data_IF_769804496869
#
_entry.id   IF_769804496869
#
_cell.length_a   1.000
_cell.length_b   1.000
_cell.length_c   1.000
_cell.angle_alpha   90.00
_cell.angle_beta   90.00
_cell.angle_gamma   90.00
#
_symmetry.space_group_name_H-M   'P 1'
#
loop_
_entity.id
_entity.type
_entity.pdbx_description
1 polymer ?
#
# COMPACT_ATOMS: atom_id res chain seq x y z
N UNK A 1 44.37 -24.62 -55.74
CA UNK A 1 45.07 -26.28 -55.68
C UNK A 1 44.68 -26.96 -54.78
N UNK A 2 43.94 -28.42 -55.12
CA UNK A 2 44.08 -29.45 -54.52
C UNK A 2 43.64 -29.52 -53.07
N UNK A 3 42.70 -29.98 -52.47
CA UNK A 3 42.12 -31.28 -52.55
C UNK A 3 42.55 -32.63 -52.43
N UNK A 4 41.58 -33.14 -51.53
CA UNK A 4 41.80 -34.88 -50.68
C UNK A 4 42.04 -34.85 -49.16
N UNK A 5 40.76 -35.63 -49.10
CA UNK A 5 40.06 -36.74 -48.27
C UNK A 5 41.27 -37.87 -47.54
N UNK A 6 40.74 -38.57 -46.74
CA UNK A 6 39.41 -39.00 -46.62
C UNK A 6 39.92 -40.45 -45.64
N UNK A 7 39.58 -40.79 -45.12
CA UNK A 7 39.25 -42.53 -44.12
C UNK A 7 40.36 -43.13 -43.28
N UNK A 8 40.49 -44.29 -42.23
CA UNK A 8 39.16 -45.13 -41.87
C UNK A 8 40.36 -46.07 -40.94
N UNK A 9 39.14 -46.99 -40.45
CA UNK A 9 39.56 -48.23 -39.58
C UNK A 9 38.47 -48.06 -38.40
N UNK A 10 36.77 -48.70 -38.69
CA UNK A 10 37.02 -50.12 -38.58
C UNK A 10 37.33 -50.88 -37.61
N UNK A 11 37.02 -51.74 -37.04
CA UNK A 11 35.19 -52.11 -36.61
C UNK A 11 35.33 -52.97 -35.36
N UNK A 12 34.61 -52.64 -33.96
CA UNK A 12 33.52 -54.30 -33.89
C UNK A 12 32.23 -54.05 -33.56
N UNK A 13 31.06 -54.49 -33.10
CA UNK A 13 30.17 -54.68 -32.88
C UNK A 13 29.95 -55.50 -31.70
N UNK A 14 28.72 -55.68 -30.98
CA UNK A 14 28.03 -56.36 -30.04
C UNK A 14 28.75 -56.38 -28.71
N UNK A 15 28.55 -56.22 -27.34
CA UNK A 15 27.43 -56.87 -27.25
C UNK A 15 26.08 -55.97 -26.09
N UNK A 16 24.83 -55.42 -26.13
CA UNK A 16 23.99 -55.98 -25.43
C UNK A 16 24.04 -55.54 -23.32
N UNK A 17 23.60 -54.58 -23.31
CA UNK A 17 21.95 -54.87 -22.08
C UNK A 17 22.47 -55.03 -20.96
N UNK A 18 22.32 -53.61 -19.71
CA UNK A 18 21.57 -53.70 -19.20
C UNK A 18 21.98 -54.61 -17.77
N UNK A 19 22.24 -53.94 -16.54
CA UNK A 19 20.92 -53.28 -15.40
C UNK A 19 21.60 -51.98 -14.80
N UNK A 20 20.45 -50.62 -15.15
CA UNK A 20 18.77 -50.43 -14.59
C UNK A 20 18.59 -51.87 -13.51
N UNK A 21 19.34 -52.09 -12.06
CA UNK A 21 19.19 -52.54 -11.35
C UNK A 21 20.12 -52.19 -9.56
N UNK A 22 20.93 -50.53 -9.83
CA UNK A 22 21.17 -49.84 -8.72
C UNK A 22 20.51 -48.58 -8.49
N UNK A 23 19.11 -48.32 -8.67
CA UNK A 23 17.92 -47.24 -8.60
C UNK A 23 16.80 -47.95 -7.36
N UNK A 24 17.37 -49.21 -7.36
CA UNK A 24 15.48 -49.74 -6.48
C UNK A 24 15.74 -50.18 -5.25
N UNK A 25 16.77 -49.28 -4.68
CA UNK A 25 16.82 -50.15 -3.22
C UNK A 25 17.68 -48.68 -2.15
N UNK A 26 17.22 -47.60 -2.32
CA UNK A 26 17.39 -46.91 -1.70
C UNK A 26 15.91 -45.63 -1.34
N UNK A 27 14.70 -46.51 -1.42
CA UNK A 27 13.70 -46.12 -0.87
C UNK A 27 13.79 -45.47 0.99
N UNK A 28 14.25 -45.10 1.01
CA UNK A 28 14.04 -44.49 2.42
C UNK A 28 15.30 -43.27 3.16
N UNK A 29 16.09 -42.90 1.70
CA UNK A 29 16.95 -41.33 2.10
C UNK A 29 15.85 -40.31 2.79
N UNK A 30 16.05 -40.29 4.03
CA UNK A 30 15.74 -39.25 4.82
C UNK A 30 16.52 -38.00 4.31
N UNK A 31 15.67 -37.33 3.51
CA UNK A 31 16.37 -36.06 3.12
C UNK A 31 17.42 -34.90 4.41
N UNK A 32 18.51 -34.87 4.78
CA UNK A 32 19.28 -34.73 5.30
C UNK A 32 18.88 -33.14 5.55
N UNK A 33 18.27 -32.32 6.61
CA UNK A 33 18.08 -30.71 6.10
C UNK A 33 19.61 -30.43 5.68
N UNK A 34 19.58 -29.87 4.60
CA UNK A 34 21.12 -28.99 4.45
C UNK A 34 21.30 -27.79 4.72
N UNK A 35 22.36 -27.91 5.74
CA UNK A 35 22.92 -27.24 6.98
C UNK A 35 22.46 -25.65 6.10
N UNK A 36 22.83 -25.31 5.05
CA UNK A 36 23.05 -24.21 4.22
C UNK A 36 21.97 -24.30 3.26
N UNK A 37 20.80 -23.57 2.62
CA UNK A 37 20.31 -23.68 1.67
C UNK A 37 21.12 -22.60 0.37
N UNK A 38 21.68 -22.90 -1.14
CA UNK A 38 22.09 -22.42 -1.70
C UNK A 38 21.30 -20.71 -2.34
N UNK A 39 20.45 -20.47 -1.86
CA UNK A 39 19.32 -19.43 -1.76
C UNK A 39 20.33 -18.27 -0.55
N UNK A 40 20.53 -18.66 0.58
CA UNK A 40 21.64 -18.37 1.66
C UNK A 40 22.67 -17.62 1.58
N UNK A 41 23.61 -18.52 1.08
CA UNK A 41 24.74 -17.92 0.72
C UNK A 41 25.10 -17.10 -0.48
N UNK A 42 23.79 -17.15 -1.06
CA UNK A 42 24.16 -16.04 -2.67
C UNK A 42 24.91 -15.10 -2.23
N UNK A 43 24.44 -13.91 -0.78
CA UNK A 43 24.61 -12.83 -0.44
C UNK A 43 26.37 -13.02 -0.22
N UNK A 44 26.56 -14.14 0.06
CA UNK A 44 27.62 -13.87 0.57
C UNK A 44 29.07 -14.56 -0.54
N UNK A 45 28.55 -14.55 -1.87
CA UNK A 45 29.61 -15.07 -3.08
C UNK A 45 29.76 -13.79 -3.46
N UNK A 46 30.78 -13.28 -4.86
CA UNK A 46 30.93 -12.25 -5.16
C UNK A 46 30.07 -11.49 -6.11
N UNK A 47 29.63 -10.18 -5.93
CA UNK A 47 28.68 -10.13 -6.89
C UNK A 47 28.63 -10.33 -8.02
N UNK A 48 29.54 -10.43 -9.08
CA UNK A 48 29.38 -10.58 -10.43
C UNK A 48 28.89 -11.98 -10.26
N UNK A 49 28.76 -13.09 -9.76
CA UNK A 49 27.79 -13.93 -9.59
C UNK A 49 26.84 -13.95 -8.58
N UNK A 50 26.56 -13.62 -7.51
CA UNK A 50 25.48 -13.37 -7.06
C UNK A 50 24.71 -12.78 -7.53
N UNK A 51 24.85 -11.29 -7.83
CA UNK A 51 23.61 -10.21 -8.14
C UNK A 51 22.92 -10.66 -9.55
N UNK A 52 23.19 -11.18 -10.66
CA UNK A 52 22.28 -11.81 -11.46
C UNK A 52 21.61 -13.13 -10.69
N UNK A 53 21.60 -13.78 -10.41
CA UNK A 53 20.83 -14.80 -9.37
C UNK A 53 19.84 -14.05 -8.74
N UNK A 54 20.69 -13.15 -8.23
CA UNK A 54 19.66 -12.87 -6.57
C UNK A 54 18.55 -11.75 -7.70
N UNK A 55 18.83 -11.18 -8.32
CA UNK A 55 17.88 -10.22 -9.02
C UNK A 55 16.65 -10.98 -9.95
N UNK A 56 16.87 -12.15 -10.22
CA UNK A 56 16.11 -12.96 -11.05
C UNK A 56 15.16 -13.97 -9.80
N UNK A 57 15.91 -14.13 -8.82
CA UNK A 57 15.09 -14.15 -7.54
C UNK A 57 14.27 -13.75 -6.85
N UNK A 58 14.35 -12.42 -6.69
CA UNK A 58 13.59 -11.48 -5.85
C UNK A 58 13.62 -9.82 -6.48
N UNK A 59 12.73 -9.34 -5.96
CA UNK A 59 12.00 -7.99 -6.47
C UNK A 59 11.98 -7.00 -5.74
N UNK A 60 11.75 -5.87 -5.93
CA UNK A 60 11.37 -4.20 -5.51
C UNK A 60 10.06 -4.97 -4.47
N UNK A 61 9.14 -5.62 -5.42
CA UNK A 61 7.87 -5.99 -4.59
C UNK A 61 8.17 -6.96 -3.10
N UNK A 62 9.62 -7.71 -2.96
CA UNK A 62 9.29 -8.33 -1.57
C UNK A 62 10.24 -7.63 -0.60
N UNK A 63 10.36 -6.43 -0.71
CA UNK A 63 10.13 -5.55 0.46
C UNK A 63 8.74 -5.41 1.53
N UNK A 64 7.61 -5.79 0.47
CA UNK A 64 6.38 -5.35 1.23
C UNK A 64 5.64 -6.39 1.88
N UNK A 65 5.82 -6.26 3.53
CA UNK A 65 5.35 -7.13 4.58
C UNK A 65 3.92 -7.71 3.84
N UNK A 66 4.18 -9.32 3.35
CA UNK A 66 2.81 -10.29 3.01
C UNK A 66 2.38 -10.40 4.31
N UNK A 67 0.98 -9.94 4.40
CA UNK A 67 0.15 -10.77 4.94
C UNK A 67 -0.43 -11.71 5.22
N UNK A 68 -0.20 -12.49 5.94
CA UNK A 68 0.11 -13.67 6.83
C UNK A 68 -1.21 -14.48 7.56
N UNK A 69 -2.15 -13.47 8.09
CA UNK A 69 -2.86 -13.24 8.91
C UNK A 69 -3.34 -12.63 10.21
N UNK A 70 -4.42 -12.78 10.65
CA UNK A 70 -4.69 -11.99 11.62
C UNK A 70 -5.39 -12.56 13.08
N UNK A 71 -4.89 -12.46 14.52
CA UNK A 71 -4.91 -13.11 15.72
C UNK A 71 -5.41 -12.09 17.10
N UNK A 72 -6.33 -13.12 17.51
CA UNK A 72 -7.63 -12.26 18.34
C UNK A 72 -8.03 -13.38 19.36
N UNK A 73 -7.44 -14.82 19.71
CA UNK A 73 -7.63 -14.90 20.42
C UNK A 73 -6.62 -16.63 20.70
N UNK A 74 -7.17 -17.08 21.74
CA UNK A 74 -6.22 -18.90 22.04
C UNK A 74 -6.61 -20.06 21.15
N UNK A 75 -8.06 -19.88 20.66
CA UNK A 75 -8.71 -20.61 20.43
C UNK A 75 -8.75 -20.33 18.51
N UNK A 76 -8.47 -19.20 18.15
CA UNK A 76 -8.30 -18.87 16.67
C UNK A 76 -6.36 -18.95 16.12
N UNK A 77 -6.11 -20.07 16.05
CA UNK A 77 -4.97 -20.17 15.48
C UNK A 77 -4.79 -20.21 14.44
N UNK A 78 -3.68 -18.86 13.41
CA UNK A 78 -3.79 -18.68 12.52
C UNK A 78 -1.76 -19.43 11.73
N UNK A 79 -2.44 -20.51 11.11
CA UNK A 79 -1.17 -21.01 10.16
C UNK A 79 -0.67 -20.52 8.71
N UNK A 80 0.79 -20.38 8.67
CA UNK A 80 1.32 -19.83 7.13
C UNK A 80 1.92 -20.71 6.78
N UNK A 81 2.39 -20.68 5.23
CA UNK A 81 3.53 -21.23 5.13
C UNK A 81 5.09 -19.53 5.11
N UNK A 82 6.60 -20.01 5.75
CA UNK A 82 7.10 -18.60 5.93
C UNK A 82 7.87 -18.62 5.21
N UNK A 83 9.11 -18.13 4.64
CA UNK A 83 9.98 -17.76 3.82
C UNK A 83 11.32 -19.06 4.29
N UNK A 84 11.50 -18.91 5.84
CA UNK A 84 12.26 -19.96 6.12
C UNK A 84 11.83 -21.12 7.10
N UNK A 85 10.73 -20.62 7.68
CA UNK A 85 9.90 -21.65 8.55
C UNK A 85 8.79 -22.39 7.27
N UNK A 86 8.48 -23.52 7.03
CA UNK A 86 7.16 -23.93 5.90
C UNK A 86 6.04 -24.16 6.89
N UNK A 87 6.67 -24.59 8.06
CA UNK A 87 5.14 -24.63 9.34
C UNK A 87 5.33 -23.93 10.39
N UNK A 88 4.12 -22.82 10.08
CA UNK A 88 4.27 -21.60 11.46
C UNK A 88 2.75 -21.40 11.70
N UNK A 89 2.57 -21.34 12.88
CA UNK A 89 1.22 -20.41 13.93
C UNK A 89 1.34 -20.03 14.72
N UNK A 90 0.60 -18.79 14.92
CA UNK A 90 0.01 -18.26 15.97
C UNK A 90 -0.96 -18.23 16.54
N UNK A 91 -1.27 -17.56 17.95
CA UNK A 91 -2.67 -17.18 18.43
C UNK A 91 -2.31 -16.07 19.43
N UNK A 92 -3.26 -15.71 20.19
CA UNK A 92 -3.07 -14.40 21.05
C UNK A 92 -3.48 -15.38 22.55
N UNK A 93 -2.80 -14.48 23.92
CA UNK A 93 -3.53 -14.67 24.89
C UNK A 93 -3.47 -13.31 25.67
N UNK A 94 -4.64 -12.85 26.29
CA UNK A 94 -4.83 -11.56 26.57
C UNK A 94 -4.69 -12.15 28.44
N UNK A 95 -4.17 -10.90 29.33
CA UNK A 95 -3.53 -11.26 30.60
C UNK A 95 -3.52 -9.70 31.02
N UNK A 96 -3.97 -9.56 32.29
CA UNK A 96 -3.58 -8.37 32.88
C UNK A 96 -2.29 -7.90 33.75
N UNK A 97 -1.26 -8.47 33.31
CA UNK A 97 0.16 -8.76 34.58
C UNK A 97 0.34 -6.94 34.84
N UNK A 98 0.35 -5.75 34.01
CA UNK A 98 0.50 -4.80 34.25
C UNK A 98 -0.93 -3.76 35.04
N UNK A 99 -1.29 -4.42 35.34
CA UNK A 99 -2.48 -4.27 36.18
C UNK A 99 -3.10 -2.90 35.64
N UNK A 100 -3.21 -2.66 34.29
CA UNK A 100 -3.66 -1.35 33.69
C UNK A 100 -5.32 -1.95 33.54
N UNK A 101 -6.46 -1.37 33.44
CA UNK A 101 -7.44 -0.80 32.77
C UNK A 101 -7.95 -2.03 31.91
N UNK A 102 -7.33 -2.38 30.73
CA UNK A 102 -7.25 -2.92 30.05
C UNK A 102 -6.60 -4.25 29.86
N UNK A 103 -5.41 -4.58 30.29
CA UNK A 103 -4.23 -5.21 30.61
C UNK A 103 -3.54 -5.05 29.36
N UNK A 104 -3.07 -6.41 28.92
CA UNK A 104 -2.39 -6.57 27.76
C UNK A 104 -2.38 -7.96 27.14
N UNK A 105 -1.24 -8.33 25.94
CA UNK A 105 -0.93 -9.64 26.07
C UNK A 105 0.05 -10.35 25.28
N UNK A 106 0.00 -11.91 25.05
CA UNK A 106 1.52 -12.59 24.72
C UNK A 106 1.10 -13.24 23.43
N UNK A 107 1.65 -12.50 22.15
CA UNK A 107 1.44 -13.02 20.89
C UNK A 107 2.39 -14.14 20.89
N UNK A 108 1.95 -15.61 20.68
CA UNK A 108 2.50 -16.47 20.64
C UNK A 108 2.54 -17.27 18.86
N UNK A 109 4.16 -17.34 18.73
CA UNK A 109 4.18 -17.39 17.57
C UNK A 109 5.26 -18.63 17.40
N UNK A 110 4.62 -19.59 17.11
CA UNK A 110 5.28 -21.36 16.78
C UNK A 110 5.64 -21.67 15.18
N UNK A 111 7.04 -21.35 15.04
CA UNK A 111 7.58 -21.57 13.21
C UNK A 111 8.53 -22.77 13.39
N UNK A 112 7.96 -23.78 12.46
CA UNK A 112 8.49 -25.06 12.73
C UNK A 112 9.01 -25.68 11.33
N UNK A 113 10.03 -26.37 10.91
CA UNK A 113 10.20 -26.73 9.54
C UNK A 113 11.16 -25.98 8.93
N UNK A 114 12.26 -25.13 9.52
CA UNK A 114 12.95 -24.62 9.05
C UNK A 114 13.36 -25.08 7.62
N UNK A 115 13.86 -24.48 6.17
CA UNK A 115 14.59 -25.46 5.50
C UNK A 115 16.13 -25.53 5.42
N UNK A 116 16.39 -24.64 6.36
CA UNK A 116 18.31 -24.46 6.34
C UNK A 116 18.50 -24.12 7.95
N UNK A 117 19.51 -24.01 8.40
CA UNK A 117 19.81 -23.49 9.58
C UNK A 117 20.28 -22.14 9.74
N UNK A 118 20.19 -21.43 8.85
CA UNK A 118 21.08 -20.02 8.47
C UNK A 118 20.10 -19.60 8.38
N UNK A 119 18.31 -19.92 7.41
CA UNK A 119 17.19 -18.88 7.23
C UNK A 119 17.02 -18.12 8.94
N UNK A 120 16.01 -16.75 8.38
CA UNK A 120 15.68 -15.79 8.86
C UNK A 120 14.11 -15.24 8.55
N UNK A 121 13.20 -15.35 9.43
CA UNK A 121 12.10 -14.56 9.16
C UNK A 121 11.99 -13.79 9.93
N UNK A 122 11.50 -11.94 9.06
CA UNK A 122 11.35 -11.14 9.79
C UNK A 122 9.93 -10.83 9.50
N UNK A 123 8.94 -10.60 10.84
CA UNK A 123 7.49 -10.05 11.30
C UNK A 123 7.51 -8.83 11.03
N UNK A 124 6.42 -8.14 10.90
CA UNK A 124 6.22 -7.27 11.11
C UNK A 124 4.53 -7.42 11.89
N UNK A 125 4.08 -6.54 12.83
CA UNK A 125 2.89 -6.59 13.68
C UNK A 125 2.26 -5.72 14.16
N UNK A 126 1.07 -5.57 13.38
CA UNK A 126 0.50 -4.34 13.59
C UNK A 126 -0.96 -4.13 13.74
N UNK A 127 -1.67 -3.18 14.43
CA UNK A 127 -2.61 -2.96 14.96
C UNK A 127 -2.86 -1.34 14.41
N UNK A 128 -4.45 -1.01 14.25
CA UNK A 128 -4.62 0.61 13.78
C UNK A 128 -4.15 1.66 14.47
N UNK A 129 -2.97 0.81 16.00
CA UNK A 129 -2.76 2.27 17.00
C UNK A 129 -1.31 1.91 17.26
N UNK A 130 -0.81 0.07 17.01
CA UNK A 130 0.81 0.09 17.17
C UNK A 130 1.18 -0.81 15.91
N UNK A 131 2.44 -0.62 15.43
CA UNK A 131 3.48 -1.34 14.68
C UNK A 131 5.02 -1.46 15.93
N UNK A 132 4.89 -2.58 15.37
CA UNK A 132 6.38 -3.49 16.16
C UNK A 132 6.77 -4.57 15.55
N UNK A 133 7.79 -5.17 15.23
CA UNK A 133 8.62 -6.27 14.60
C UNK A 133 8.94 -7.15 15.53
N UNK A 134 9.31 -8.84 14.87
CA UNK A 134 10.26 -9.53 15.39
C UNK A 134 11.08 -10.03 14.62
N UNK A 135 12.16 -11.32 14.80
CA UNK A 135 12.89 -11.93 13.71
C UNK A 135 12.87 -13.62 14.35
N UNK A 136 12.87 -14.49 13.84
CA UNK A 136 13.00 -15.85 14.36
C UNK A 136 14.10 -16.63 13.29
N UNK A 137 14.92 -17.03 14.06
CA UNK A 137 15.74 -17.86 13.51
C UNK A 137 16.11 -19.74 13.84
N UNK A 138 15.23 -19.33 15.09
CA UNK A 138 15.19 -21.05 15.64
C UNK A 138 13.74 -21.68 15.20
N UNK A 139 14.05 -22.79 15.30
CA UNK A 139 12.42 -23.59 15.08
C UNK A 139 12.44 -23.88 16.36
N UNK A 140 11.36 -22.77 17.34
CA UNK A 140 10.58 -23.11 18.59
C UNK A 140 9.64 -22.09 18.53
N UNK A 141 8.75 -22.19 19.39
CA UNK A 141 8.01 -20.84 19.66
C UNK A 141 8.41 -20.16 20.60
N UNK A 142 8.11 -19.16 19.83
CA UNK A 142 8.35 -17.56 20.58
C UNK A 142 7.40 -16.77 20.93
N UNK A 143 7.34 -15.69 21.78
CA UNK A 143 6.70 -15.01 22.50
C UNK A 143 6.79 -13.44 22.31
N UNK A 144 6.14 -12.63 21.65
CA UNK A 144 5.90 -11.36 21.67
C UNK A 144 5.00 -10.73 22.64
N UNK A 145 5.58 -10.10 23.72
CA UNK A 145 5.24 -9.14 25.00
C UNK A 145 3.78 -7.80 24.64
N UNK A 146 3.24 -7.80 24.85
CA UNK A 146 2.23 -6.31 24.64
C UNK A 146 1.48 -6.15 26.22
N UNK A 147 2.78 -5.43 26.84
CA UNK A 147 2.55 -4.96 28.58
C UNK A 147 0.89 -4.22 28.80
N UNK A 148 0.75 -3.64 28.19
CA UNK A 148 -0.41 -2.87 27.93
C UNK A 148 -0.97 -2.15 26.69
N UNK A 149 -2.50 -2.44 26.52
CA UNK A 149 -3.01 -1.51 25.12
C UNK A 149 -2.70 -0.31 25.67
N UNK A 150 -3.24 0.66 23.99
CA UNK A 150 -3.15 2.05 24.48
C UNK A 150 -4.22 2.71 24.81
N UNK A 151 -5.29 2.31 24.49
CA UNK A 151 -6.64 2.41 25.16
C UNK A 151 -7.63 0.85 25.06
N UNK A 152 -8.79 1.44 25.32
CA UNK A 152 -10.23 0.88 24.96
C UNK A 152 -10.24 0.46 23.68
N UNK A 153 -9.95 0.78 22.88
CA UNK A 153 -10.53 0.66 21.07
C UNK A 153 -9.42 -0.11 20.99
N UNK A 154 -7.65 0.07 21.09
CA UNK A 154 -7.10 -0.98 21.09
C UNK A 154 -7.40 -2.49 21.50
N UNK A 155 -8.05 -2.35 22.69
CA UNK A 155 -8.29 -3.69 23.11
C UNK A 155 -9.82 -4.51 22.61
N UNK A 156 -10.83 -3.40 22.33
CA UNK A 156 -11.94 -3.96 21.86
C UNK A 156 -11.38 -4.27 19.89
N UNK A 157 -10.46 -3.42 19.26
CA UNK A 157 -10.12 -3.96 18.26
C UNK A 157 -9.17 -5.27 17.88
N UNK A 158 -8.37 -5.65 18.80
CA UNK A 158 -7.66 -6.70 18.81
C UNK A 158 -8.38 -7.85 19.52
N UNK A 159 -9.64 -7.66 19.98
CA UNK A 159 -10.41 -8.87 20.03
C UNK A 159 -10.99 -9.49 19.24
N UNK A 160 -11.86 -8.11 17.97
CA UNK A 160 -12.76 -8.50 17.38
C UNK A 160 -11.87 -8.97 16.10
N UNK A 161 -10.74 -7.44 15.62
CA UNK A 161 -10.11 -8.13 14.46
C UNK A 161 -8.35 -9.24 14.70
N UNK A 162 -8.09 -8.65 15.95
CA UNK A 162 -7.01 -9.70 16.11
C UNK A 162 -5.66 -8.42 15.70
N UNK A 163 -4.56 -8.65 15.80
CA UNK A 163 -3.53 -8.11 15.41
C UNK A 163 -2.58 -9.19 14.21
N UNK A 164 -2.44 -8.22 13.04
CA UNK A 164 -2.27 -8.09 11.76
C UNK A 164 -0.69 -9.01 11.89
N UNK A 165 -0.82 -10.20 11.34
CA UNK A 165 0.93 -10.37 11.25
C UNK A 165 0.91 -10.55 9.56
N UNK A 166 2.32 -9.64 9.03
CA UNK A 166 3.13 -9.79 7.83
C UNK A 166 4.56 -9.95 8.26
N UNK A 167 4.72 -11.54 7.02
CA UNK A 167 6.03 -11.47 6.73
C UNK A 167 6.71 -10.72 5.82
N UNK A 168 7.39 -10.77 6.04
CA UNK A 168 8.79 -10.10 4.90
C UNK A 168 9.26 -10.95 4.06
N UNK A 169 8.53 -11.71 3.29
CA UNK A 169 8.96 -12.82 2.06
C UNK A 169 10.80 -13.05 1.68
N UNK A 170 11.08 -11.67 1.55
CA UNK A 170 12.42 -11.69 1.60
C UNK A 170 13.58 -12.28 2.91
N UNK A 171 12.98 -11.98 3.73
CA UNK A 171 13.74 -12.15 4.88
C UNK A 171 14.60 -10.74 4.96
N UNK A 172 15.70 -10.58 5.88
CA UNK A 172 16.64 -10.12 5.80
C UNK A 172 17.69 -9.55 5.53
N UNK A 173 17.94 -10.40 4.59
CA UNK A 173 18.82 -10.13 3.52
C UNK A 173 18.49 -9.78 1.88
N UNK A 174 16.98 -10.60 1.90
CA UNK A 174 16.46 -10.06 0.81
C UNK A 174 15.40 -8.40 0.72
N UNK A 175 15.61 -8.11 2.22
CA UNK A 175 15.42 -7.29 2.81
C UNK A 175 16.08 -5.71 2.50
N UNK A 176 17.65 -5.97 2.92
CA UNK A 176 18.74 -5.12 2.57
C UNK A 176 18.54 -5.35 0.73
N UNK A 177 18.71 -5.88 0.08
CA UNK A 177 18.86 -6.47 -1.49
C UNK A 177 17.68 -5.33 -2.06
N UNK A 178 16.34 -5.32 -1.91
CA UNK A 178 15.07 -4.92 -2.50
C UNK A 178 15.15 -3.43 -1.88
N UNK A 179 15.85 -2.66 -0.71
CA UNK A 179 16.36 -2.02 -0.68
C UNK A 179 16.99 -1.13 -1.40
N UNK A 180 17.95 -2.01 -1.86
CA UNK A 180 18.94 -1.47 -3.14
C UNK A 180 18.46 -1.12 -4.17
N UNK A 181 16.92 -2.14 -4.95
CA UNK A 181 16.32 -1.57 -5.83
C UNK A 181 15.36 -0.29 -5.64
N UNK A 182 15.07 0.16 -4.74
CA UNK A 182 13.97 1.32 -4.28
C UNK A 182 15.22 2.25 -4.47
N UNK A 183 16.09 2.40 -3.06
CA UNK A 183 16.88 3.27 -3.08
C UNK A 183 17.37 4.10 -4.11
N UNK A 184 17.44 3.22 -5.46
CA UNK A 184 18.26 4.24 -6.47
C UNK A 184 16.97 5.02 -7.38
N UNK A 185 15.74 4.28 -7.25
CA UNK A 185 14.26 5.72 -7.91
C UNK A 185 14.72 7.15 -7.75
N UNK A 186 14.96 6.82 -6.17
CA UNK A 186 14.92 7.97 -5.65
C UNK A 186 16.05 9.47 -6.51
N UNK A 187 17.33 8.83 -6.43
CA UNK A 187 18.59 9.18 -6.88
C UNK A 187 18.41 10.16 -8.69
N UNK A 188 19.03 11.26 -8.10
CA UNK A 188 19.14 12.33 -9.18
C UNK A 188 20.35 11.85 -10.60
N UNK A 189 20.15 10.26 -10.37
CA UNK A 189 21.65 10.07 -11.72
C UNK A 189 21.02 8.92 -12.65
N UNK A 190 22.23 8.72 -13.42
CA UNK A 190 22.12 7.61 -14.68
C UNK A 190 21.48 6.24 -13.94
N UNK A 191 22.11 6.27 -13.20
CA UNK A 191 21.87 4.67 -12.92
C UNK A 191 20.61 4.90 -11.96
N UNK A 192 19.75 6.36 -11.27
CA UNK A 192 18.52 6.39 -10.44
C UNK A 192 17.49 6.16 -12.34
N UNK A 193 17.48 6.88 -13.13
CA UNK A 193 17.15 6.33 -14.38
C UNK A 193 17.34 5.31 -14.72
N UNK A 194 18.31 4.35 -14.72
CA UNK A 194 18.08 2.87 -15.20
C UNK A 194 17.58 2.09 -14.21
N UNK A 195 16.99 2.78 -13.10
CA UNK A 195 16.47 1.86 -12.22
C UNK A 195 14.95 2.03 -11.93
N UNK A 196 14.71 3.28 -12.55
CA UNK A 196 13.36 4.01 -12.54
C UNK A 196 12.43 2.97 -14.22
N UNK A 197 13.83 2.85 -15.08
CA UNK A 197 12.94 1.98 -16.50
C UNK A 197 12.87 0.82 -16.16
N UNK A 198 14.04 0.45 -15.41
CA UNK A 198 14.11 -1.68 -15.36
C UNK A 198 13.06 -2.03 -14.18
N UNK A 199 12.28 -1.35 -13.03
CA UNK A 199 11.02 -1.14 -12.41
C UNK A 199 10.12 -1.44 -13.27
N UNK A 200 9.93 -0.25 -14.11
CA UNK A 200 8.42 -0.12 -14.70
C UNK A 200 8.31 -1.43 -15.95
N UNK A 201 9.43 -1.40 -16.79
CA UNK A 201 9.86 -3.01 -17.74
C UNK A 201 9.80 -3.78 -16.66
N UNK A 202 10.11 -4.06 -15.67
CA UNK A 202 9.66 -5.70 -14.82
C UNK A 202 8.40 -5.57 -14.14
N UNK A 203 7.92 -4.64 -13.75
CA UNK A 203 6.36 -4.86 -13.30
C UNK A 203 5.51 -4.17 -14.55
N UNK A 204 5.52 -3.13 -14.87
CA UNK A 204 4.12 -3.26 -15.97
C UNK A 204 4.22 -3.58 -17.52
N UNK A 205 5.88 -4.14 -17.63
CA UNK A 205 5.82 -4.53 -18.99
C UNK A 205 6.32 -3.28 -20.18
N UNK A 206 5.96 -2.23 -19.40
CA UNK A 206 6.60 -0.90 -20.12
C UNK A 206 7.93 -1.03 -20.67
N UNK A 207 8.02 0.01 -22.02
CA UNK A 207 8.92 0.33 -23.03
C UNK A 207 9.14 1.52 -23.13
N UNK A 208 10.71 2.23 -22.40
CA UNK A 208 10.81 3.40 -23.04
C UNK A 208 12.00 3.57 -23.68
N UNK A 209 11.83 4.17 -25.09
CA UNK A 209 12.72 3.98 -26.02
C UNK A 209 13.32 5.50 -26.23
N UNK A 210 14.20 5.14 -26.73
CA UNK A 210 15.35 6.80 -26.67
C UNK A 210 14.95 7.30 -27.82
N UNK A 211 13.93 8.60 -27.93
CA UNK A 211 14.39 9.76 -29.45
C UNK A 211 15.40 9.79 -29.60
N UNK A 212 15.34 10.18 -30.90
CA UNK A 212 16.60 11.23 -31.42
C UNK A 212 16.48 12.13 -31.43
N UNK A 213 18.03 12.98 -30.90
CA UNK A 213 17.98 14.26 -30.71
C UNK A 213 17.76 15.60 -32.09
N UNK A 214 16.97 16.61 -31.47
CA UNK A 214 17.01 16.97 -29.98
C UNK A 214 15.55 16.79 -29.46
N UNK A 215 15.46 16.37 -28.25
CA UNK A 215 14.44 15.59 -27.35
C UNK A 215 13.57 16.87 -27.06
N UNK A 216 13.37 18.30 -27.70
CA UNK A 216 12.34 18.89 -27.73
C UNK A 216 12.10 19.50 -29.21
N UNK A 217 10.63 20.09 -28.92
CA UNK A 217 10.74 20.87 -29.87
C UNK A 217 9.96 22.35 -30.17
N UNK A 218 9.53 23.11 -30.98
CA UNK A 218 9.31 24.08 -30.68
C UNK A 218 8.23 24.41 -31.10
N UNK A 219 6.93 24.19 -29.64
CA UNK A 219 5.67 24.39 -30.05
C UNK A 219 5.18 25.93 -30.48
N UNK A 220 4.19 25.94 -31.30
CA UNK A 220 3.44 27.03 -31.68
C UNK A 220 2.14 27.61 -31.10
N UNK A 221 2.87 28.69 -30.10
CA UNK A 221 1.45 29.01 -29.26
C UNK A 221 0.21 29.02 -29.72
N UNK A 222 -0.31 29.25 -31.26
CA UNK A 222 -1.28 29.49 -32.32
C UNK A 222 -1.74 28.14 -32.41
N UNK A 223 -1.02 27.17 -32.65
CA UNK A 223 -1.79 25.60 -32.58
C UNK A 223 -2.23 25.35 -31.14
N UNK A 224 -2.05 25.95 -30.03
CA UNK A 224 -2.47 25.16 -28.87
C UNK A 224 -3.89 25.65 -28.08
N UNK A 225 -4.49 25.13 -27.57
CA UNK A 225 -5.96 25.29 -27.35
C UNK A 225 -6.04 25.54 -26.08
N UNK A 226 -7.21 26.28 -25.55
CA UNK A 226 -7.71 25.83 -24.20
C UNK A 226 -8.17 24.54 -23.98
N UNK A 227 -7.78 23.75 -23.00
CA UNK A 227 -8.44 22.90 -22.96
C UNK A 227 -7.70 21.43 -23.49
N UNK A 228 -6.86 21.86 -23.81
CA UNK A 228 -5.17 20.68 -24.52
C UNK A 228 -4.64 20.24 -23.23
N UNK A 229 -4.26 19.28 -23.43
CA UNK A 229 -3.70 18.45 -22.28
C UNK A 229 -2.13 18.41 -22.10
N UNK A 230 -1.54 18.24 -20.97
CA UNK A 230 -0.84 18.25 -21.19
C UNK A 230 -0.24 17.12 -20.02
N UNK A 231 0.74 15.62 -20.46
CA UNK A 231 0.72 14.52 -19.62
C UNK A 231 2.60 14.36 -19.27
N UNK A 232 2.87 14.31 -18.38
CA UNK A 232 4.26 14.37 -17.76
C UNK A 232 4.52 13.01 -17.49
N UNK A 233 5.70 12.54 -17.53
CA UNK A 233 6.44 11.50 -17.28
C UNK A 233 8.34 11.98 -16.38
N UNK A 234 8.00 11.67 -15.36
CA UNK A 234 9.14 11.75 -14.56
C UNK A 234 9.91 10.49 -14.58
N UNK A 235 11.42 10.24 -14.57
CA UNK A 235 11.43 9.34 -14.49
C UNK A 235 13.09 9.05 -13.88
N UNK A 236 13.30 10.35 -13.14
CA UNK A 236 14.80 10.52 -12.43
C UNK A 236 14.17 11.26 -11.70
N UNK A 237 15.23 11.46 -10.31
CA UNK A 237 15.50 12.49 -9.20
C UNK A 237 14.11 11.55 -8.26
N UNK A 238 13.93 12.73 -7.19
CA UNK A 238 13.01 12.04 -6.01
C UNK A 238 11.65 12.06 -6.96
N UNK A 239 10.98 12.94 -7.63
CA UNK A 239 9.99 13.16 -8.30
C UNK A 239 9.97 11.59 -9.08
N UNK A 240 10.85 11.35 -9.53
CA UNK A 240 10.77 10.29 -10.97
C UNK A 240 10.39 8.98 -9.96
N UNK A 241 11.25 9.05 -9.16
CA UNK A 241 11.07 7.73 -8.10
C UNK A 241 9.71 7.81 -7.43
N UNK A 242 8.67 9.22 -7.40
CA UNK A 242 7.80 9.02 -6.52
C UNK A 242 6.82 8.31 -7.99
N UNK A 243 6.91 9.01 -9.06
CA UNK A 243 5.81 8.96 -10.51
C UNK A 243 6.22 7.73 -10.89
N UNK A 244 7.10 6.99 -10.93
CA UNK A 244 7.53 5.29 -11.16
C UNK A 244 6.49 4.53 -9.68
N UNK A 245 6.71 4.79 -8.49
CA UNK A 245 5.36 3.88 -8.16
C UNK A 245 4.13 4.50 -8.17
N UNK A 246 3.92 5.47 -9.03
CA UNK A 246 2.79 6.09 -8.51
C UNK A 246 2.21 5.27 -9.94
N UNK A 247 3.04 5.06 -11.28
CA UNK A 247 2.47 4.81 -12.66
C UNK A 247 2.13 3.63 -12.36
N UNK A 248 3.05 2.47 -11.08
CA UNK A 248 2.80 1.02 -10.90
C UNK A 248 1.48 0.58 -10.46
N UNK A 249 1.35 1.31 -9.37
CA UNK A 249 -0.23 1.68 -8.36
C UNK A 249 -1.37 1.69 -8.97
N UNK A 250 -1.68 2.68 -9.96
CA UNK A 250 -2.44 3.27 -10.98
C UNK A 250 -2.68 2.33 -12.25
N UNK A 251 -1.64 2.11 -12.86
CA UNK A 251 -1.44 1.66 -14.27
C UNK A 251 -1.21 2.24 -15.12
N UNK A 252 -1.02 3.91 -14.39
CA UNK A 252 -0.64 4.91 -15.66
C UNK A 252 0.63 4.57 -15.92
N UNK A 253 1.01 5.29 -17.39
CA UNK A 253 2.70 5.50 -18.18
C UNK A 253 2.62 7.32 -17.62
N UNK A 254 2.54 7.86 -17.11
CA UNK A 254 2.26 9.67 -16.42
C UNK A 254 2.40 9.33 -14.84
N UNK A 255 2.56 10.30 -14.34
CA UNK A 255 2.71 10.66 -12.92
C UNK A 255 2.12 11.99 -12.66
N UNK A 256 1.77 12.97 -14.00
CA UNK A 256 1.41 14.04 -13.74
C UNK A 256 1.02 14.65 -14.65
N UNK A 257 -0.48 15.22 -14.47
CA UNK A 257 -0.91 16.11 -15.70
C UNK A 257 -0.98 17.45 -15.12
N UNK A 258 -1.15 18.57 -16.68
CA UNK A 258 -1.63 19.62 -16.26
C UNK A 258 -2.61 20.37 -17.72
N UNK A 259 -3.20 21.68 -17.84
CA UNK A 259 -4.00 21.65 -18.91
C UNK A 259 -3.61 23.03 -19.63
N UNK A 260 -3.27 23.61 -20.41
CA UNK A 260 -3.74 24.76 -21.07
C UNK A 260 -4.55 25.30 -21.15
N UNK A 261 -4.46 26.92 -20.88
CA UNK A 261 -5.78 28.09 -20.58
C UNK A 261 -4.96 29.07 -21.11
N UNK A 262 -6.26 29.75 -22.48
CA UNK A 262 -5.84 31.02 -23.14
C UNK A 262 -6.55 31.88 -22.88
N UNK A 263 -5.99 33.23 -22.53
CA UNK A 263 -6.65 34.62 -21.93
C UNK A 263 -7.51 34.71 -22.46
N UNK A 264 -8.12 36.03 -22.96
CA UNK A 264 -8.87 37.15 -24.02
C UNK A 264 -7.57 37.76 -24.68
N UNK A 265 -6.61 37.72 -24.45
CA UNK A 265 -5.12 38.11 -24.94
C UNK A 265 -4.73 37.02 -26.09
N UNK A 266 -4.83 36.39 -26.16
CA UNK A 266 -4.13 35.19 -26.37
C UNK A 266 -2.93 34.53 -25.59
N UNK A 267 -2.82 34.94 -24.93
CA UNK A 267 -1.68 34.36 -24.15
C UNK A 267 -1.66 33.21 -23.30
N UNK A 268 -0.91 32.34 -23.72
CA UNK A 268 -0.91 30.80 -22.98
C UNK A 268 -0.13 30.86 -21.30
N UNK A 269 -1.05 29.93 -20.75
CA UNK A 269 -1.23 29.60 -19.46
C UNK A 269 -1.28 28.14 -18.95
N UNK A 270 -0.64 27.84 -18.30
CA UNK A 270 -0.69 26.18 -17.83
C UNK A 270 -1.28 26.60 -16.45
N UNK A 271 -2.56 25.61 -16.30
CA UNK A 271 -2.93 24.96 -14.92
C UNK A 271 -2.74 23.66 -14.51
N UNK A 272 -1.95 23.85 -13.14
CA UNK A 272 -1.29 22.60 -12.89
C UNK A 272 -1.22 22.12 -11.31
N UNK A 273 -1.45 21.58 -10.51
CA UNK A 273 -1.55 20.93 -9.01
C UNK A 273 -0.45 20.15 -8.76
N UNK A 274 0.99 21.31 -7.95
CA UNK A 274 1.77 20.38 -7.52
C UNK A 274 2.97 21.10 -7.90
N UNK A 275 2.51 22.44 -8.06
CA UNK A 275 3.52 23.62 -8.28
C UNK A 275 4.05 23.88 -6.97
N UNK A 276 5.85 23.73 -6.66
CA UNK A 276 5.95 24.48 -5.61
C UNK A 276 6.41 25.71 -5.08
N UNK A 277 5.71 26.39 -4.31
CA UNK A 277 5.81 28.08 -3.79
C UNK A 277 7.49 28.30 -3.42
N UNK A 278 7.49 29.57 -3.55
CA UNK A 278 8.68 30.12 -2.46
C UNK A 278 8.88 29.70 -1.22
N UNK A 279 7.71 29.03 -0.76
CA UNK A 279 7.88 28.81 0.74
C UNK A 279 8.41 26.85 1.00
N UNK A 280 8.26 26.42 -0.32
CA UNK A 280 8.83 25.07 -0.85
C UNK A 280 7.59 24.10 -0.27
N UNK A 281 6.39 24.93 -0.64
CA UNK A 281 4.96 24.19 -0.26
C UNK A 281 4.09 24.03 -1.90
N UNK A 282 3.85 22.66 -2.20
CA UNK A 282 2.97 22.16 -3.37
C UNK A 282 1.85 22.72 -3.54
N UNK A 283 1.22 23.71 -4.74
CA UNK A 283 0.31 24.42 -4.33
C UNK A 283 -0.80 23.99 -5.83
N UNK A 284 -1.67 24.57 -5.94
CA UNK A 284 -2.56 24.45 -7.24
C UNK A 284 -1.61 25.86 -7.93
N UNK A 285 -1.26 25.66 -9.12
CA UNK A 285 -0.86 27.14 -9.65
C UNK A 285 -1.28 27.12 -11.11
N UNK A 286 -1.21 28.69 -11.55
CA UNK A 286 -1.67 29.11 -12.72
C UNK A 286 -1.04 29.96 -13.48
N UNK A 287 0.36 29.58 -14.19
CA UNK A 287 1.69 29.64 -14.69
C UNK A 287 1.66 29.85 -15.99
N UNK A 288 2.69 31.29 -16.42
CA UNK A 288 2.78 31.89 -17.48
C UNK A 288 3.50 30.78 -18.42
N UNK A 289 2.94 30.34 -19.73
CA UNK A 289 3.88 29.36 -20.05
C UNK A 289 5.40 29.14 -20.43
N UNK A 290 5.82 30.77 -21.05
CA UNK A 290 7.48 30.88 -20.84
C UNK A 290 8.15 30.60 -19.56
N UNK A 291 7.80 31.30 -18.63
CA UNK A 291 7.90 30.64 -17.12
C UNK A 291 7.97 29.32 -16.93
N UNK A 292 6.56 28.49 -17.16
CA UNK A 292 6.44 26.93 -16.95
C UNK A 292 7.19 26.08 -17.79
N UNK A 293 7.84 26.49 -18.99
CA UNK A 293 8.52 26.24 -19.91
C UNK A 293 9.87 26.21 -19.73
N UNK A 294 10.29 26.92 -19.41
CA UNK A 294 11.61 27.56 -18.80
C UNK A 294 11.79 26.73 -17.95
N UNK A 295 10.78 26.47 -16.37
CA UNK A 295 11.17 25.45 -15.59
C UNK A 295 11.33 24.12 -15.57
N UNK A 296 10.69 23.82 -16.70
CA UNK A 296 10.85 22.30 -17.20
C UNK A 296 12.32 22.16 -17.89
N UNK A 297 12.40 23.00 -19.18
CA UNK A 297 13.29 22.39 -19.44
C UNK A 297 14.75 22.66 -18.93
N UNK A 298 15.04 24.04 -18.17
CA UNK A 298 16.07 24.41 -17.81
C UNK A 298 16.30 24.01 -16.02
N UNK A 299 15.26 23.97 -15.68
CA UNK A 299 15.08 23.51 -13.92
C UNK A 299 15.08 22.25 -13.84
N UNK A 300 14.24 21.61 -13.92
CA UNK A 300 13.38 20.58 -13.55
C UNK A 300 14.56 19.37 -13.92
N UNK A 301 14.76 18.84 -12.62
CA UNK A 301 16.39 18.22 -12.97
C UNK A 301 15.59 16.67 -12.86
N UNK A 302 14.58 16.15 -12.80
CA UNK A 302 14.35 14.84 -13.17
C UNK A 302 13.60 14.33 -14.23
N UNK A 303 13.97 14.95 -15.42
CA UNK A 303 14.10 14.55 -16.83
C UNK A 303 13.12 14.49 -17.32
N UNK A 304 11.97 15.24 -17.05
CA UNK A 304 10.62 15.54 -17.53
C UNK A 304 10.15 15.02 -19.01
N UNK A 305 9.68 13.63 -18.96
CA UNK A 305 9.14 13.58 -20.50
C UNK A 305 7.79 13.97 -20.98
N UNK A 306 7.32 15.28 -21.71
CA UNK A 306 6.13 15.93 -21.79
C UNK A 306 5.74 15.59 -23.02
N UNK A 307 4.00 15.43 -23.24
CA UNK A 307 3.00 15.10 -24.12
C UNK A 307 1.97 16.53 -24.46
N UNK A 308 1.89 16.67 -25.49
CA UNK A 308 0.61 17.53 -25.46
C UNK A 308 -0.35 16.81 -26.56
N UNK A 309 -1.67 16.45 -25.45
CA UNK A 309 -2.69 15.97 -25.86
C UNK A 309 -3.43 16.72 -26.18
N UNK A 310 -4.01 17.34 -27.80
CA UNK A 310 -5.15 17.96 -28.21
C UNK A 310 -6.40 17.62 -27.94
N UNK A 311 -7.25 18.52 -27.78
CA UNK A 311 -8.92 18.08 -27.55
C UNK A 311 -9.26 17.42 -28.75
N UNK A 312 -10.10 16.54 -29.17
CA UNK A 312 -10.51 16.15 -30.12
C UNK A 312 -11.69 17.35 -30.72
N UNK A 313 -11.92 17.61 -31.87
CA UNK A 313 -12.61 18.71 -32.08
C UNK A 313 -14.03 18.36 -31.51
N UNK A 314 -15.13 17.72 -31.00
CA UNK A 314 -16.17 17.68 -30.84
C UNK A 314 -15.94 17.97 -29.44
N UNK A 315 -15.43 17.54 -28.67
CA UNK A 315 -15.03 17.96 -27.06
C UNK A 315 -14.58 19.43 -26.92
N UNK A 316 -13.30 19.59 -27.89
CA UNK A 316 -13.32 21.30 -28.06
C UNK A 316 -14.16 21.92 -28.18
N UNK A 317 -15.66 21.73 -29.06
CA UNK A 317 -16.95 22.63 -29.11
C UNK A 317 -17.45 22.98 -27.95
N UNK A 318 -17.53 22.29 -27.12
CA UNK A 318 -18.39 22.06 -25.95
C UNK A 318 -17.39 22.19 -24.50
N UNK A 319 -15.79 22.66 -24.78
CA UNK A 319 -15.46 23.44 -23.91
C UNK A 319 -15.46 24.69 -23.46
N UNK A 320 -15.78 25.49 -22.34
CA UNK A 320 -16.25 26.18 -21.61
C UNK A 320 -15.05 26.90 -21.07
N UNK A 321 -14.27 28.15 -21.97
CA UNK A 321 -13.09 28.79 -21.62
C UNK A 321 -13.59 29.38 -20.80
N UNK A 322 -14.57 30.16 -20.13
CA UNK A 322 -14.76 31.30 -19.19
C UNK A 322 -15.29 30.38 -17.88
N UNK A 323 -15.90 29.05 -18.01
CA UNK A 323 -15.90 28.32 -16.76
C UNK A 323 -14.47 28.10 -16.37
N UNK A 324 -13.44 27.42 -17.35
CA UNK A 324 -12.40 26.82 -17.19
C UNK A 324 -11.61 27.57 -16.52
N UNK A 325 -11.36 29.10 -16.71
CA UNK A 325 -10.71 30.07 -16.07
C UNK A 325 -11.37 30.38 -14.47
N UNK A 326 -12.39 30.50 -14.63
CA UNK A 326 -13.60 30.50 -13.19
C UNK A 326 -12.72 29.73 -12.23
N UNK A 327 -13.15 28.23 -12.93
CA UNK A 327 -12.81 27.17 -11.83
C UNK A 327 -11.21 27.17 -11.58
N UNK A 328 -9.79 27.51 -12.62
CA UNK A 328 -8.98 27.66 -12.54
C UNK A 328 -8.36 28.54 -11.41
N UNK A 329 -8.98 29.82 -11.62
CA UNK A 329 -8.84 31.07 -10.52
C UNK A 329 -9.36 30.54 -8.97
N UNK A 330 -10.42 29.97 -9.27
CA UNK A 330 -10.83 29.30 -7.72
C UNK A 330 -10.20 28.74 -7.19
N UNK A 331 -9.03 27.77 -8.05
CA UNK A 331 -8.56 26.50 -7.10
C UNK A 331 -6.41 27.07 -6.88
N UNK A 332 -6.54 28.25 -7.30
CA UNK A 332 -4.96 29.25 -7.46
C UNK A 332 -4.49 29.34 -5.94
N UNK A 333 -3.69 28.62 -5.69
CA UNK A 333 -2.81 28.86 -3.97
C UNK A 333 -4.02 28.00 -3.45
N UNK A 334 -4.33 26.97 -3.52
CA UNK A 334 -4.81 25.91 -2.74
C UNK A 334 -3.92 24.89 -2.68
N UNK A 335 -3.73 24.53 -1.77
CA UNK A 335 -2.97 23.07 -1.00
C UNK A 335 -3.09 22.01 -2.22
N UNK A 336 -1.96 21.48 -2.21
CA UNK A 336 -1.63 20.48 -3.29
C UNK A 336 -2.88 19.07 -2.93
N UNK A 337 -3.41 18.23 -3.47
CA UNK A 337 -4.36 17.37 -3.68
C UNK A 337 -4.20 16.04 -3.27
N UNK A 338 -3.25 15.99 -2.32
CA UNK A 338 -2.43 14.86 -1.47
C UNK A 338 -3.88 13.58 -1.83
N UNK A 339 -4.71 14.30 -0.55
CA UNK A 339 -5.80 13.25 -0.37
C UNK A 339 -6.61 12.88 -1.53
N UNK A 340 -6.69 13.14 -2.87
CA UNK A 340 -7.21 12.52 -3.95
C UNK A 340 -6.23 11.40 -4.68
N UNK A 341 -4.71 11.79 -4.40
CA UNK A 341 -3.64 10.95 -5.35
C UNK A 341 -3.50 9.61 -4.48
N UNK A 342 -3.86 9.40 -3.20
CA UNK A 342 -3.58 7.80 -2.80
C UNK A 342 -4.88 7.21 -3.14
N UNK A 343 -5.79 7.79 -3.30
CA UNK A 343 -7.09 7.10 -3.58
C UNK A 343 -7.70 6.86 -5.17
N UNK A 344 -6.86 7.55 -6.20
CA UNK A 344 -6.60 6.51 -7.58
C UNK A 344 -6.68 5.35 -7.64
N UNK A 345 -6.34 4.42 -6.82
CA UNK A 345 -5.68 3.54 -6.46
C UNK A 345 -6.07 1.95 -5.45
N UNK A 346 -6.78 3.02 -4.77
CA UNK A 346 -7.42 2.42 -3.33
C UNK A 346 -8.96 3.05 -3.53
N UNK A 347 -9.48 2.02 -4.79
CA UNK A 347 -11.09 1.72 -4.76
C UNK A 347 -11.85 0.52 -4.50
N UNK A 348 -10.87 -0.34 -4.59
CA UNK A 348 -11.75 -1.86 -4.39
C UNK A 348 -11.46 -2.46 -2.61
N UNK A 349 -11.94 -3.05 -2.15
CA UNK A 349 -11.35 -3.37 -1.23
C UNK A 349 -10.40 -4.62 -1.25
N UNK A 350 -10.46 -5.22 -2.62
CA UNK A 350 -8.99 -6.43 -2.46
C UNK A 350 -8.34 -6.27 -3.95
N UNK A 351 -9.64 -5.79 -4.99
CA UNK A 351 -9.15 -6.18 -6.92
C UNK A 351 -8.87 -5.21 -7.58
N UNK A 352 -7.77 -4.39 -6.17
CA UNK A 352 -6.98 -3.01 -7.36
C UNK A 352 -5.74 -2.71 -7.02
N UNK A 353 -5.55 -3.73 -5.65
CA UNK A 353 -4.10 -3.62 -5.14
C UNK A 353 -3.12 -4.30 -6.21
N UNK A 354 -2.00 -3.56 -6.93
CA UNK A 354 -0.99 -4.39 -7.64
C UNK A 354 -0.49 -5.28 -6.58
N UNK A 355 -0.04 -6.96 -7.05
CA UNK A 355 0.12 -7.43 -6.21
C UNK A 355 1.47 -7.39 -6.00
N UNK A 356 2.20 -7.76 -5.04
CA UNK A 356 1.82 -8.11 -3.15
C UNK A 356 1.09 -7.70 -2.42
N UNK A 357 0.59 -5.93 -2.58
CA UNK A 357 -0.03 -4.88 -2.49
C UNK A 357 -1.48 -6.06 -1.60
N UNK A 358 -1.59 -5.34 -0.21
CA UNK A 358 -3.05 -6.14 0.28
C UNK A 358 -3.39 -5.13 1.28
N UNK A 359 -4.81 -4.79 1.30
CA UNK A 359 -5.39 -3.64 1.96
C UNK A 359 -5.38 -3.82 3.70
N UNK A 360 -4.43 -4.93 4.12
CA UNK A 360 -4.50 -4.98 5.83
C UNK A 360 -2.97 -4.34 5.96
N UNK A 361 -2.17 -4.65 4.63
CA UNK A 361 -0.64 -3.79 4.25
C UNK A 361 -0.64 -2.75 4.66
N UNK A 362 -1.68 -2.01 3.72
CA UNK A 362 -1.67 -0.46 2.73
C UNK A 362 -2.63 -0.26 4.31
N UNK A 363 -3.33 -0.45 5.34
CA UNK A 363 -4.02 -0.06 6.76
C UNK A 363 -2.94 0.12 7.37
N UNK A 364 -1.90 -0.69 7.29
CA UNK A 364 -0.84 -1.13 8.50
C UNK A 364 0.32 -0.02 8.26
N UNK A 365 0.50 0.38 6.83
CA UNK A 365 1.70 1.22 6.39
C UNK A 365 0.49 3.04 6.72
N UNK A 366 -0.22 3.22 6.31
CA UNK A 366 -0.97 4.03 6.98
C UNK A 366 -0.42 4.61 8.23
N UNK A 367 -0.89 3.49 9.09
CA UNK A 367 -0.54 3.33 10.81
C UNK A 367 0.70 4.04 10.92
N UNK A 368 1.46 3.01 10.64
CA UNK A 368 2.93 3.57 10.54
C UNK A 368 3.52 5.04 10.04
N UNK A 369 3.01 5.09 9.09
CA UNK A 369 3.65 6.68 8.56
C UNK A 369 2.44 8.02 9.32
N UNK A 370 1.53 7.41 9.82
CA UNK A 370 0.83 8.57 10.87
C UNK A 370 1.33 8.54 11.94
N UNK A 371 2.08 7.68 12.46
CA UNK A 371 2.74 7.77 13.46
C UNK A 371 4.16 8.50 13.09
N UNK A 372 4.76 8.00 12.19
CA UNK A 372 6.31 8.69 11.87
C UNK A 372 6.18 9.79 10.98
N UNK A 373 5.09 10.71 10.55
CA UNK A 373 5.41 11.89 10.00
C UNK A 373 3.71 12.36 9.21
N UNK A 374 3.31 12.66 10.94
CA UNK A 374 2.02 13.49 11.46
C UNK A 374 1.06 14.00 10.47
N UNK A 375 1.82 15.21 10.16
CA UNK A 375 1.44 16.37 9.26
C UNK A 375 1.65 15.74 7.97
N UNK A 376 2.22 14.82 7.37
CA UNK A 376 2.13 14.49 5.88
C UNK A 376 0.80 13.52 5.63
N UNK A 377 1.22 12.28 6.66
CA UNK A 377 -0.03 11.77 6.78
C UNK A 377 -1.45 12.28 7.26
N UNK A 378 -1.31 13.13 7.61
CA UNK A 378 -2.90 13.79 7.48
C UNK A 378 -3.81 14.53 6.50
N UNK A 379 -2.75 15.00 5.89
CA UNK A 379 -2.58 15.68 4.49
C UNK A 379 -3.30 14.53 3.38
N UNK A 380 -2.60 13.27 3.31
CA UNK A 380 -3.02 12.55 2.46
C UNK A 380 -4.23 11.17 2.75
N UNK A 381 -4.68 10.94 3.87
CA UNK A 381 -5.73 9.94 4.29
C UNK A 381 -6.41 10.62 5.26
N UNK A 382 -5.75 11.24 6.29
CA UNK A 382 -6.68 12.30 6.98
C UNK A 382 -7.96 12.81 6.28
N UNK A 383 -7.63 13.93 5.62
CA UNK A 383 -7.99 14.62 5.23
C UNK A 383 -8.74 14.01 3.80
N UNK A 384 -8.52 13.24 3.47
CA UNK A 384 -9.21 12.39 2.02
C UNK A 384 -10.70 11.23 2.48
N UNK A 385 -10.06 10.42 3.73
CA UNK A 385 -11.19 10.07 4.53
C UNK A 385 -12.33 10.58 5.23
N UNK A 386 -11.60 11.73 5.46
CA UNK A 386 -12.88 12.62 6.30
C UNK A 386 -13.64 13.35 5.11
N UNK A 387 -13.05 13.74 3.69
CA UNK A 387 -13.79 13.98 2.40
C UNK A 387 -14.28 13.07 2.13
N UNK A 388 -13.70 11.71 1.70
CA UNK A 388 -15.01 10.61 1.14
C UNK A 388 -15.94 10.08 2.51
N UNK A 389 -15.85 10.20 3.34
CA UNK A 389 -16.71 9.91 4.14
C UNK A 389 -17.38 10.63 4.64
N UNK A 390 -17.21 12.28 4.54
CA UNK A 390 -17.79 13.44 5.44
C UNK A 390 -17.54 13.73 6.41
N UNK A 391 -17.27 13.46 6.97
CA UNK A 391 -16.55 13.35 8.18
C UNK A 391 -15.44 14.63 8.29
N UNK A 392 -14.96 15.61 9.66
CA UNK A 392 -14.13 16.62 9.27
C UNK A 392 -12.95 16.28 11.09
N UNK A 393 -11.62 16.58 10.59
CA UNK A 393 -11.24 16.31 11.65
C UNK A 393 -11.03 15.15 13.13
N UNK A 394 -11.54 14.33 12.17
CA UNK A 394 -11.07 12.56 12.42
C UNK A 394 -9.47 12.21 12.07
N UNK A 395 -9.36 11.50 13.29
CA UNK A 395 -7.75 10.85 12.89
C UNK A 395 -8.36 9.45 12.40
N UNK A 396 -7.55 9.14 11.66
CA UNK A 396 -7.36 7.32 11.05
C UNK A 396 -7.78 6.03 12.32
N UNK A 397 -7.82 6.42 13.59
CA UNK A 397 -8.48 5.66 14.54
C UNK A 397 -9.72 6.09 14.88
N UNK A 398 -10.77 7.38 14.83
CA UNK A 398 -11.84 7.42 15.16
C UNK A 398 -12.45 7.03 14.14
N UNK A 399 -12.51 7.56 12.58
CA UNK A 399 -12.89 6.56 11.55
C UNK A 399 -13.31 5.34 11.19
N UNK A 400 -12.44 4.61 12.00
CA UNK A 400 -12.27 3.09 12.03
C UNK A 400 -13.63 2.11 12.97
N UNK A 401 -13.92 3.51 14.22
CA UNK A 401 -14.94 3.15 15.29
C UNK A 401 -16.03 3.67 15.55
N UNK A 402 -16.88 3.51 14.36
CA UNK A 402 -18.62 3.89 14.91
C UNK A 402 -19.30 2.34 15.06
N UNK A 403 -20.38 3.13 16.33
CA UNK A 403 -21.02 1.99 17.15
C UNK A 403 -22.23 1.72 16.37
N UNK A 404 -22.85 0.48 16.45
CA UNK A 404 -23.69 -0.13 15.34
C UNK A 404 -24.83 -0.45 16.39
N UNK A 405 -25.45 -0.09 17.62
CA UNK A 405 -26.64 0.16 18.31
C UNK A 405 -27.41 0.88 18.04
N UNK A 406 -26.89 2.23 16.96
CA UNK A 406 -27.59 2.82 16.70
C UNK A 406 -28.76 2.73 15.21
N UNK A 407 -27.99 1.88 14.19
CA UNK A 407 -28.99 1.07 13.28
C UNK A 407 -29.88 0.36 13.52
N UNK A 408 -31.14 0.76 12.56
CA UNK A 408 -32.45 0.09 13.06
C UNK A 408 -32.30 -1.83 12.12
N UNK A 409 -31.59 -2.05 13.13
CA UNK A 409 -31.58 -3.81 12.71
C UNK A 409 -32.37 -4.26 13.86
N UNK A 410 -32.34 -3.96 15.13
CA UNK A 410 -32.56 -3.93 16.52
C UNK A 410 -34.05 -4.59 16.42
N UNK A 411 -34.29 -5.61 17.22
CA UNK A 411 -36.23 -5.30 17.41
C UNK A 411 -36.88 -4.39 18.30
N UNK A 412 -37.59 -3.21 17.86
CA UNK A 412 -38.48 -2.13 18.43
C UNK A 412 -39.32 -2.51 19.27
N UNK A 413 -40.46 -3.84 19.14
CA UNK A 413 -41.30 -3.67 19.64
C UNK A 413 -40.85 -4.64 20.99
N UNK A 414 -41.28 -4.13 22.24
CA UNK A 414 -41.13 -4.79 23.82
C UNK A 414 -41.82 -5.43 24.03
N UNK A 415 -43.41 -6.18 22.89
CA UNK A 415 -43.64 -7.77 23.04
C UNK A 415 -42.81 -8.59 22.97
N UNK A 416 -42.45 -8.45 21.95
CA UNK A 416 -40.96 -9.47 21.30
C UNK A 416 -39.94 -9.29 21.64
N UNK A 417 -39.61 -8.74 22.61
CA UNK A 417 -38.58 -8.92 23.47
C UNK A 417 -38.95 -10.17 24.86
N UNK A 418 -37.63 -11.32 24.67
CA UNK A 418 -37.69 -12.17 26.05
C UNK A 418 -38.55 -11.67 27.14
N UNK A 419 -39.19 -12.95 27.44
CA UNK A 419 -39.64 -12.15 29.02
C UNK A 419 -38.91 -11.77 30.26
N UNK A 420 -38.05 -12.35 30.29
CA UNK A 420 -37.17 -11.95 31.31
C UNK A 420 -36.51 -10.55 31.31
N UNK A 421 -36.97 -9.68 29.69
CA UNK A 421 -36.23 -8.26 29.48
C UNK A 421 -36.76 -7.31 30.36
N UNK A 422 -35.93 -6.96 31.13
CA UNK A 422 -36.50 -5.64 32.19
C UNK A 422 -36.99 -6.53 33.30
N UNK A 423 -37.10 -7.49 33.51
CA UNK A 423 -38.03 -8.01 34.71
C UNK A 423 -36.87 -8.26 36.07
N UNK A 424 -35.38 -7.47 36.24
CA UNK A 424 -34.34 -7.05 36.91
C UNK A 424 -34.95 -5.89 37.51
N UNK A 425 -35.09 -4.62 36.65
CA UNK A 425 -35.40 -2.95 36.87
C UNK A 425 -36.57 -2.62 36.77
N UNK A 426 -37.07 -1.48 37.60
CA UNK A 426 -38.15 -0.90 37.54
C UNK A 426 -38.71 -0.10 36.40
N UNK A 427 -37.13 0.10 35.43
CA UNK A 427 -37.42 1.20 34.10
C UNK A 427 -37.10 0.24 33.14
N UNK A 428 -38.70 -0.25 32.68
CA UNK A 428 -38.15 -0.52 30.90
C UNK A 428 -37.51 -0.10 29.68
N UNK A 429 -36.86 -0.51 29.46
CA UNK A 429 -35.37 -0.27 28.39
C UNK A 429 -36.06 -1.09 27.36
N UNK A 430 -35.89 0.13 26.07
CA UNK A 430 -36.29 -0.70 24.81
C UNK A 430 -35.60 -1.55 23.60
N UNK A 431 -34.52 -1.88 25.03
CA UNK A 431 -33.51 -3.42 24.78
C UNK A 431 -33.27 -3.94 26.27
N UNK A 432 -32.25 -5.23 26.26
CA UNK A 432 -32.04 -5.86 27.64
C UNK A 432 -30.65 -5.94 27.57
N UNK A 433 -30.73 -5.57 28.91
CA UNK A 433 -29.81 -4.46 29.62
C UNK A 433 -29.33 -5.94 31.04
N UNK A 434 -28.40 -7.23 30.40
CA UNK A 434 -28.45 -8.26 31.18
C UNK A 434 -27.27 -8.33 32.45
N UNK A 435 -26.57 -7.03 32.96
CA UNK A 435 -25.80 -7.01 33.31
C UNK A 435 -25.19 -5.77 33.85
N UNK A 436 -24.93 -4.79 35.14
CA UNK A 436 -24.27 -3.84 35.23
C UNK A 436 -24.86 -3.16 36.38
N UNK A 437 -23.77 -2.52 37.07
CA UNK A 437 -24.61 -1.88 38.04
C UNK A 437 -24.95 -0.08 37.66
N UNK A 438 -24.73 0.32 36.53
CA UNK A 438 -25.64 1.36 35.92
C UNK A 438 -26.48 1.47 35.24
N UNK A 439 -27.35 1.90 34.77
CA UNK A 439 -28.32 1.66 33.52
C UNK A 439 -27.35 2.18 32.64
N UNK A 440 -27.48 1.22 31.36
CA UNK A 440 -26.66 2.21 30.31
C UNK A 440 -27.57 2.80 29.71
N UNK A 441 -26.91 3.94 28.79
CA UNK A 441 -27.63 5.25 28.25
C UNK A 441 -27.39 4.74 26.64
N UNK A 442 -28.15 4.26 25.86
CA UNK A 442 -27.52 4.50 24.29
C UNK A 442 -28.63 5.29 23.28
N UNK A 443 -28.15 6.66 23.27
CA UNK A 443 -28.96 7.23 22.67
C UNK A 443 -28.67 7.13 21.55
N UNK A 444 -29.94 6.83 20.52
CA UNK A 444 -30.39 6.96 19.62
C UNK A 444 -30.12 5.19 18.88
N UNK A 445 -30.43 4.25 20.05
CA UNK A 445 -30.88 3.07 19.60
C UNK A 445 -31.85 2.53 18.45
N UNK A 446 -31.67 2.18 17.65
CA UNK A 446 -32.61 1.10 17.06
C UNK A 446 -33.07 2.49 16.35
N UNK A 447 -32.88 3.48 16.11
CA UNK A 447 -33.45 4.63 15.30
C UNK A 447 -33.52 5.11 13.80
N UNK A 448 -32.39 4.53 13.36
CA UNK A 448 -32.16 4.87 12.25
C UNK A 448 -31.91 3.79 11.23
N UNK A 449 -32.64 4.14 10.11
CA UNK A 449 -32.78 3.21 8.72
C UNK A 449 -31.60 2.98 8.16
N UNK A 450 -30.89 1.95 7.96
CA UNK A 450 -29.50 1.98 6.81
C UNK A 450 -30.26 3.04 5.83
N UNK A 451 -29.03 3.74 5.51
CA UNK A 451 -29.45 4.39 3.89
C UNK A 451 -28.20 4.49 3.39
N UNK A 452 -28.16 5.01 1.97
CA UNK A 452 -27.14 5.01 1.42
C UNK A 452 -26.25 6.06 1.59
N UNK A 453 -24.90 6.55 1.69
CA UNK A 453 -24.30 7.26 2.24
C UNK A 453 -24.37 7.86 3.41
N UNK A 454 -24.51 6.80 4.32
CA UNK A 454 -24.85 7.06 5.93
C UNK A 454 -23.87 7.65 6.79
N UNK A 455 -24.31 8.34 7.49
CA UNK A 455 -23.16 9.62 8.92
C UNK A 455 -22.13 10.37 7.51
N UNK A 456 -22.03 9.86 6.11
CA UNK A 456 -21.22 10.86 5.59
C UNK A 456 -21.23 12.39 5.56
N UNK A 457 -21.89 12.60 6.84
CA UNK A 457 -21.68 14.48 6.93
C UNK A 457 -21.84 15.10 8.55
N UNK A 458 -21.70 13.74 8.96
CA UNK A 458 -22.16 14.26 10.10
C UNK A 458 -21.25 14.49 11.00
N UNK A 459 -21.13 15.49 12.43
CA UNK A 459 -20.57 15.95 13.25
C UNK A 459 -20.39 15.13 14.68
N UNK A 460 -19.06 15.17 14.99
CA UNK A 460 -19.53 13.74 16.32
C UNK A 460 -18.03 14.26 17.81
N UNK A 461 -18.45 15.80 17.98
CA UNK A 461 -18.12 16.94 18.86
C UNK A 461 -18.40 16.53 20.02
N UNK A 462 -17.35 15.97 21.18
CA UNK A 462 -17.93 16.18 22.42
C UNK A 462 -18.29 17.52 23.06
N UNK A 463 -19.38 18.19 24.09
CA UNK A 463 -19.36 17.02 25.13
C UNK A 463 -20.88 16.52 24.24
N UNK A 464 -21.74 17.19 23.50
CA UNK A 464 -23.06 17.02 23.05
C UNK A 464 -23.50 15.91 21.87
N UNK A 465 -22.47 15.42 20.88
CA UNK A 465 -22.48 14.39 20.03
C UNK A 465 -23.61 14.32 18.97
N UNK A 466 -24.00 15.99 18.75
CA UNK A 466 -25.48 16.64 18.35
C UNK A 466 -25.34 16.10 16.92
N UNK A 467 -26.21 15.35 16.44
CA UNK A 467 -26.39 14.80 14.92
C UNK A 467 -27.42 15.84 14.38
N UNK A 468 -27.35 16.97 13.23
CA UNK A 468 -27.94 17.85 12.66
C UNK A 468 -29.32 17.17 11.84
N UNK A 469 -30.13 17.53 11.42
CA UNK A 469 -31.32 17.29 10.45
C UNK A 469 -30.28 16.82 8.91
N UNK A 470 -30.70 16.23 8.28
CA UNK A 470 -29.82 15.74 6.89
C UNK A 470 -28.40 15.50 7.16
N UNK A 471 -28.11 14.82 8.35
CA UNK A 471 -27.48 13.72 9.01
C UNK A 471 -27.99 12.65 9.05
#
# INVERSE_FOLDING_TARGET
MFSIMASSSSSSFFVRCFPLLFFFFFSHAQAVKSPIHPRDVLPLLPRQVSWPILNSLNSAIDLLPAFVGSVSSQNHIVSWKGACFYENTAWMEFHNKSGSEFGGGTLHIKVSKAHSWTCLDLYLFATPYRVTWDYYFLSREHTLEIDKWEDRAEYEYVKDKGISIFLMQAGMLGTLEALWEVFPLFTNTGWGESANLGFLKKHMGASFESRPQPWYTNISVDDIHSGDFLVISKIRGRWGGFETLEKWVTGSYAGHSAVFLKDSEGKLWVGESGHENEKGEDIIAVIPWDEWWDLELNKDDSNPHIAVLPLHPDVRAKFNETASWEYALSMAGKPYGYHNMLFSWIDTIDGNYPPPLDAHLVASAMTVWSKMQPEYAANLWNEALNKRLGTKGLDLSDILIKDAYTLRFFENNSSQLPKWCNDADNVKLPYCQILGKYRMELPGFNSMDPYPHMNERCPSKPPKYSRPPNC
#
